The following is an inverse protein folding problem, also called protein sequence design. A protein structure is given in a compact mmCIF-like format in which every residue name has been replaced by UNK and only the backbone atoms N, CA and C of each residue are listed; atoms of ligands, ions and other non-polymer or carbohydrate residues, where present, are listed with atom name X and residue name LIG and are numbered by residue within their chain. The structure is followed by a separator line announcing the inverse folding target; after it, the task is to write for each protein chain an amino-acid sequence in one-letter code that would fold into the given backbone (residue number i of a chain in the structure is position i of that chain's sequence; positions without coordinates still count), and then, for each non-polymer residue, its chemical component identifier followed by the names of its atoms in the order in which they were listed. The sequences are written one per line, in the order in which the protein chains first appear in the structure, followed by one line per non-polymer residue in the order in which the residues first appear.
data_IF_690298135903
#
_entry.id   IF_690298135903
#
_cell.length_a   1.000
_cell.length_b   1.000
_cell.length_c   1.000
_cell.angle_alpha   90.00
_cell.angle_beta   90.00
_cell.angle_gamma   90.00
#
_symmetry.space_group_name_H-M   'P 1'
#
loop_
_entity.id
_entity.type
_entity.pdbx_description
1 polymer ?
#
# COMPACT_ATOMS: atom_id res chain seq x y z
N UNK A 1 -55.86 -63.36 -44.79
CA UNK A 1 -56.84 -62.39 -44.81
C UNK A 1 -55.75 -61.05 -45.73
N UNK A 2 -55.73 -61.71 -47.37
CA UNK A 2 -56.46 -60.67 -48.08
C UNK A 2 -57.13 -59.50 -47.17
N UNK A 3 -56.26 -58.26 -48.33
CA UNK A 3 -56.66 -58.17 -49.65
C UNK A 3 -55.70 -56.88 -49.81
N UNK A 4 -54.97 -56.75 -50.91
CA UNK A 4 -54.84 -56.73 -52.57
C UNK A 4 -55.78 -55.38 -52.75
N UNK A 5 -54.91 -54.50 -53.46
CA UNK A 5 -55.75 -53.16 -54.51
C UNK A 5 -54.61 -52.33 -55.09
N UNK A 6 -53.62 -52.66 -56.33
CA UNK A 6 -54.03 -52.31 -57.39
C UNK A 6 -53.73 -50.78 -57.71
N UNK A 7 -52.56 -50.15 -58.43
CA UNK A 7 -52.61 -49.86 -59.51
C UNK A 7 -53.30 -48.57 -60.21
N UNK A 8 -52.45 -47.67 -60.34
CA UNK A 8 -52.94 -47.10 -61.93
C UNK A 8 -51.41 -46.57 -62.06
N UNK A 9 -51.01 -46.05 -63.82
CA UNK A 9 -50.57 -45.88 -64.51
C UNK A 9 -50.75 -45.23 -65.70
N UNK A 10 -50.64 -43.82 -65.63
CA UNK A 10 -50.51 -43.11 -66.89
C UNK A 10 -49.69 -41.89 -66.97
N UNK A 11 -48.30 -41.92 -67.69
CA UNK A 11 -48.16 -41.69 -69.09
C UNK A 11 -47.59 -40.34 -69.73
N UNK A 12 -46.45 -40.51 -69.94
CA UNK A 12 -45.72 -39.38 -70.70
C UNK A 12 -46.10 -37.98 -70.58
N UNK A 13 -45.11 -37.41 -70.23
CA UNK A 13 -45.17 -35.94 -71.41
C UNK A 13 -43.51 -35.62 -70.96
N UNK A 14 -42.70 -35.42 -71.72
CA UNK A 14 -41.42 -35.04 -71.64
C UNK A 14 -42.19 -33.45 -72.00
N UNK A 15 -41.17 -32.89 -71.02
CA UNK A 15 -40.27 -31.25 -71.52
C UNK A 15 -39.29 -30.97 -71.13
N UNK A 16 -38.37 -30.58 -70.74
CA UNK A 16 -37.15 -30.31 -70.32
C UNK A 16 -37.21 -29.02 -69.83
N UNK A 17 -36.50 -28.89 -68.58
CA UNK A 17 -36.08 -27.41 -68.07
C UNK A 17 -34.85 -27.71 -67.19
N UNK A 18 -33.90 -26.86 -67.37
CA UNK A 18 -32.38 -26.73 -66.95
C UNK A 18 -32.39 -27.68 -65.41
N UNK A 19 -31.43 -27.93 -64.81
CA UNK A 19 -30.76 -28.31 -63.53
C UNK A 19 -30.23 -26.49 -63.50
N UNK A 20 -30.25 -26.44 -61.76
CA UNK A 20 -29.83 -25.11 -61.36
C UNK A 20 -30.00 -25.41 -59.98
N UNK A 21 -28.99 -26.05 -59.47
CA UNK A 21 -29.05 -26.12 -57.82
C UNK A 21 -28.65 -25.34 -57.22
N UNK A 22 -29.62 -24.45 -56.81
CA UNK A 22 -29.64 -23.25 -55.96
C UNK A 22 -29.23 -23.61 -54.28
N UNK A 23 -27.88 -23.70 -53.88
CA UNK A 23 -27.73 -23.82 -52.43
C UNK A 23 -28.28 -22.68 -51.71
N UNK A 24 -29.09 -22.91 -51.02
CA UNK A 24 -29.42 -21.72 -50.13
C UNK A 24 -28.36 -21.67 -48.69
N UNK A 25 -26.82 -20.97 -49.13
CA UNK A 25 -26.14 -20.53 -47.88
C UNK A 25 -27.35 -19.85 -46.71
N UNK A 26 -27.26 -20.08 -46.16
CA UNK A 26 -27.85 -19.51 -44.55
C UNK A 26 -26.38 -18.40 -44.22
N UNK A 27 -26.43 -17.27 -44.78
CA UNK A 27 -25.48 -16.13 -44.29
C UNK A 27 -26.29 -15.82 -42.74
N UNK A 28 -25.57 -16.46 -42.18
CA UNK A 28 -26.19 -15.72 -40.62
C UNK A 28 -25.34 -14.29 -40.98
N UNK A 29 -26.32 -13.40 -41.34
CA UNK A 29 -26.08 -12.14 -40.83
C UNK A 29 -25.74 -11.29 -39.30
N UNK A 30 -24.65 -11.63 -38.99
CA UNK A 30 -23.86 -11.23 -37.20
C UNK A 30 -23.74 -10.03 -38.25
N UNK A 31 -24.93 -8.58 -37.11
CA UNK A 31 -24.13 -7.51 -37.02
C UNK A 31 -23.00 -7.17 -36.56
N UNK A 32 -21.51 -7.85 -36.90
CA UNK A 32 -20.94 -7.26 -36.64
C UNK A 32 -20.53 -5.42 -36.57
N UNK A 33 -20.84 -4.92 -35.38
CA UNK A 33 -20.60 -3.78 -34.67
C UNK A 33 -19.14 -3.89 -34.96
N UNK A 34 -18.44 -3.00 -35.75
CA UNK A 34 -16.77 -2.45 -35.52
C UNK A 34 -16.66 -1.63 -33.89
N UNK A 35 -16.05 -2.78 -33.15
CA UNK A 35 -16.19 -2.28 -32.08
C UNK A 35 -14.64 -1.46 -32.44
N UNK A 36 -14.34 -0.37 -32.77
CA UNK A 36 -13.42 0.28 -32.73
C UNK A 36 -13.29 -0.06 -31.29
N UNK A 37 -11.56 -0.30 -32.02
CA UNK A 37 -10.66 -0.71 -30.71
C UNK A 37 -9.77 0.37 -31.22
N UNK A 38 -9.91 1.45 -29.81
CA UNK A 38 -9.33 2.50 -28.87
C UNK A 38 -7.79 1.89 -28.91
N UNK A 39 -7.18 2.33 -29.72
CA UNK A 39 -5.66 2.10 -29.57
C UNK A 39 -5.03 1.46 -28.33
N UNK A 40 -4.73 0.14 -28.80
CA UNK A 40 -3.46 -0.68 -28.15
C UNK A 40 -2.08 0.13 -28.95
N UNK A 41 -2.13 0.71 -29.22
CA UNK A 41 -0.93 1.63 -29.96
C UNK A 41 -0.03 1.89 -28.98
N UNK A 42 0.88 1.42 -28.15
CA UNK A 42 1.91 1.93 -27.10
C UNK A 42 2.19 0.81 -25.72
N UNK A 43 1.75 -0.10 -25.54
CA UNK A 43 2.34 -0.94 -24.50
C UNK A 43 3.72 -1.62 -25.21
N UNK A 44 4.50 -1.07 -24.32
CA UNK A 44 5.96 -1.46 -24.39
C UNK A 44 6.44 -2.28 -23.48
N UNK A 45 5.38 -4.19 -23.59
CA UNK A 45 5.43 -4.81 -22.31
C UNK A 45 7.44 -4.91 -21.52
N UNK A 46 8.27 -4.70 -22.07
CA UNK A 46 9.76 -4.11 -21.34
C UNK A 46 9.46 -3.08 -20.24
N UNK A 47 8.67 -2.19 -20.69
CA UNK A 47 8.68 -0.92 -19.47
C UNK A 47 7.91 -1.36 -17.97
N UNK A 48 8.84 -1.22 -17.34
CA UNK A 48 8.10 -1.17 -15.76
C UNK A 48 7.75 0.03 -15.70
N UNK A 49 6.47 0.41 -14.57
CA UNK A 49 6.13 1.66 -13.95
C UNK A 49 7.63 2.19 -13.37
N UNK A 50 8.52 2.26 -12.57
CA UNK A 50 9.90 2.58 -12.33
C UNK A 50 9.78 3.74 -13.55
N UNK A 51 9.90 2.86 -15.29
CA UNK A 51 10.79 3.68 -16.14
C UNK A 51 9.55 5.02 -16.92
N UNK A 52 8.35 4.47 -16.11
CA UNK A 52 7.54 5.90 -16.89
C UNK A 52 7.66 6.95 -15.59
N UNK A 53 8.10 6.93 -14.69
CA UNK A 53 8.80 7.76 -13.49
C UNK A 53 9.99 8.15 -13.51
N UNK A 54 10.92 7.51 -14.04
CA UNK A 54 12.03 8.04 -14.06
C UNK A 54 12.38 9.91 -14.00
N UNK A 55 11.55 10.72 -14.37
CA UNK A 55 11.80 11.98 -14.72
C UNK A 55 11.16 12.65 -13.44
N UNK A 56 10.38 11.74 -12.76
CA UNK A 56 9.48 12.28 -11.64
C UNK A 56 9.83 11.96 -10.37
N UNK A 57 9.74 11.05 -9.69
CA UNK A 57 10.36 10.07 -8.56
C UNK A 57 10.40 8.93 -8.76
N UNK A 58 10.92 7.88 -8.15
CA UNK A 58 11.20 6.98 -7.41
C UNK A 58 9.98 6.08 -6.96
N UNK A 59 9.54 4.66 -7.30
CA UNK A 59 8.69 4.14 -7.48
C UNK A 59 8.82 2.84 -6.14
N UNK A 60 8.42 2.68 -5.14
CA UNK A 60 8.94 1.84 -4.05
C UNK A 60 7.78 0.63 -4.16
N UNK A 61 7.97 -0.49 -3.25
CA UNK A 61 6.97 -1.15 -2.71
C UNK A 61 7.27 -1.52 -1.70
N UNK A 62 6.68 -2.10 -0.72
CA UNK A 62 7.02 -2.77 0.72
C UNK A 62 6.45 -4.38 0.02
N UNK A 63 7.79 -5.05 1.08
CA UNK A 63 7.99 -6.23 0.68
C UNK A 63 8.48 -7.11 2.28
N UNK A 64 8.64 -8.43 2.07
CA UNK A 64 9.08 -8.80 3.38
C UNK A 64 9.30 -10.28 2.21
N UNK A 65 10.61 -10.76 3.26
CA UNK A 65 11.06 -12.54 3.04
C UNK A 65 10.66 -13.03 2.25
N UNK A 66 9.39 -13.26 2.13
CA UNK A 66 8.35 -14.31 1.21
C UNK A 66 8.70 -13.97 -0.87
N UNK A 67 8.38 -12.30 -0.60
CA UNK A 67 8.56 -11.40 -1.90
C UNK A 67 9.86 -11.18 -2.81
N UNK A 68 10.87 -11.90 -1.38
CA UNK A 68 11.87 -11.91 -2.23
C UNK A 68 12.82 -13.00 -3.75
N UNK A 69 11.76 -13.53 -3.78
CA UNK A 69 11.53 -15.27 -4.59
C UNK A 69 10.53 -15.30 -5.72
N UNK A 70 10.64 -16.12 -6.12
CA UNK A 70 9.94 -16.23 -7.66
C UNK A 70 9.39 -15.36 -8.45
N UNK A 71 8.48 -15.35 -8.84
CA UNK A 71 7.22 -13.98 -9.62
C UNK A 71 7.59 -12.93 -9.48
N UNK A 72 7.06 -12.74 -7.95
CA UNK A 72 6.85 -11.34 -7.01
C UNK A 72 8.12 -10.76 -6.72
N UNK A 73 9.75 -11.24 -6.68
CA UNK A 73 10.81 -11.01 -7.34
C UNK A 73 11.31 -10.28 -8.52
N UNK A 74 10.85 -11.48 -9.60
CA UNK A 74 10.69 -10.67 -10.87
C UNK A 74 9.92 -9.53 -11.35
N UNK A 75 8.79 -9.66 -11.09
CA UNK A 75 7.75 -8.20 -10.77
C UNK A 75 8.51 -7.03 -10.04
N UNK A 76 9.14 -7.35 -8.75
CA UNK A 76 9.68 -6.18 -7.82
C UNK A 76 11.04 -5.36 -8.76
N UNK A 77 11.54 -6.56 -9.07
CA UNK A 77 12.84 -5.89 -10.28
C UNK A 77 12.14 -5.12 -11.29
N UNK A 78 11.10 -5.51 -12.05
CA UNK A 78 10.71 -4.91 -13.24
C UNK A 78 10.01 -3.88 -13.22
N UNK A 79 8.98 -3.95 -11.88
CA UNK A 79 8.22 -2.40 -11.93
C UNK A 79 9.33 -1.69 -10.84
N UNK A 80 10.02 -1.86 -10.09
CA UNK A 80 10.34 -0.91 -8.80
C UNK A 80 11.48 -0.43 -8.84
N UNK A 81 12.04 0.24 -7.94
CA UNK A 81 13.36 1.05 -7.88
C UNK A 81 13.57 1.27 -6.33
N UNK A 82 12.84 1.17 -5.55
CA UNK A 82 12.62 1.52 -4.13
C UNK A 82 12.04 0.29 -3.26
N UNK A 83 12.46 -0.14 -2.08
CA UNK A 83 11.65 -0.58 -1.69
C UNK A 83 11.97 -0.73 -0.42
N UNK A 84 10.87 -1.18 0.63
CA UNK A 84 10.40 -0.57 1.97
C UNK A 84 10.09 -2.45 2.92
N UNK A 85 10.97 -2.84 4.18
CA UNK A 85 10.55 -3.94 4.83
C UNK A 85 9.52 -3.83 5.47
N UNK A 86 8.15 -4.82 4.95
CA UNK A 86 6.87 -4.01 5.65
C UNK A 86 6.63 -4.50 7.19
N UNK A 87 7.58 -5.49 7.65
CA UNK A 87 7.44 -5.40 8.92
C UNK A 87 8.94 -5.74 9.54
N UNK A 88 9.60 -6.35 8.86
CA UNK A 88 11.16 -7.19 9.43
C UNK A 88 12.36 -6.34 9.75
N UNK A 89 12.09 -4.69 9.77
CA UNK A 89 12.12 -3.70 10.38
C UNK A 89 11.86 -2.81 11.18
N UNK A 90 10.59 -3.30 11.50
CA UNK A 90 10.08 -2.75 12.86
C UNK A 90 10.49 -3.40 14.14
N UNK A 91 10.36 -2.35 14.63
CA UNK A 91 11.24 -2.24 16.40
C UNK A 91 10.77 -3.86 17.38
N UNK A 92 9.99 -4.24 17.12
CA UNK A 92 9.63 -5.53 17.90
C UNK A 92 10.56 -6.88 16.99
N UNK A 93 10.02 -7.17 15.59
CA UNK A 93 10.47 -7.80 15.12
C UNK A 93 11.73 -7.73 15.09
N UNK A 94 12.08 -6.73 14.73
CA UNK A 94 13.90 -6.94 14.56
C UNK A 94 15.05 -6.51 16.02
N UNK A 95 14.19 -5.78 16.57
CA UNK A 95 15.32 -6.04 18.34
C UNK A 95 14.14 -6.65 19.60
N UNK A 96 13.71 -7.87 19.42
CA UNK A 96 12.60 -8.74 20.35
C UNK A 96 13.60 -8.56 21.95
N UNK A 97 14.51 -8.53 22.06
CA UNK A 97 14.92 -8.20 23.97
C UNK A 97 16.15 -7.82 23.67
N UNK A 98 16.01 -6.98 24.63
CA UNK A 98 17.17 -5.87 25.18
C UNK A 98 19.02 -6.52 24.39
N UNK A 99 19.54 -7.60 24.55
CA UNK A 99 20.50 -7.71 23.51
C UNK A 99 20.25 -8.94 22.53
N UNK A 100 19.25 -8.99 22.10
CA UNK A 100 18.90 -9.93 20.85
C UNK A 100 18.14 -8.96 19.43
N UNK A 101 19.05 -9.58 18.53
CA UNK A 101 18.41 -8.70 17.10
C UNK A 101 17.94 -9.74 16.39
N UNK A 102 16.83 -9.71 15.85
CA UNK A 102 16.33 -10.27 14.17
C UNK A 102 16.84 -9.70 13.23
N UNK A 103 18.38 -9.96 13.10
CA UNK A 103 18.99 -9.64 11.65
C UNK A 103 18.55 -9.95 10.48
N UNK A 104 18.38 -11.41 10.25
CA UNK A 104 18.23 -12.33 9.29
C UNK A 104 17.13 -12.08 8.36
N UNK A 105 16.12 -11.24 8.01
CA UNK A 105 14.97 -10.87 7.50
C UNK A 105 15.56 -9.63 6.66
N UNK A 106 15.76 -8.52 7.56
CA UNK A 106 16.34 -7.39 7.55
C UNK A 106 17.24 -7.58 6.37
N UNK A 107 18.32 -8.13 7.09
CA UNK A 107 19.51 -8.74 5.95
C UNK A 107 18.95 -9.13 4.54
N UNK A 108 18.24 -9.92 4.30
CA UNK A 108 18.06 -10.39 3.10
C UNK A 108 17.42 -9.63 2.33
N UNK A 109 16.59 -8.57 2.91
CA UNK A 109 15.42 -7.69 2.07
C UNK A 109 16.86 -6.64 1.35
N UNK A 110 17.61 -6.22 2.30
CA UNK A 110 18.82 -5.15 2.06
C UNK A 110 19.57 -6.15 0.69
N UNK A 111 19.82 -7.08 0.98
CA UNK A 111 21.31 -7.59 0.40
C UNK A 111 20.55 -7.93 -1.31
N UNK A 112 19.09 -8.23 -1.29
CA UNK A 112 18.28 -8.56 -2.50
C UNK A 112 18.14 -7.16 -3.24
N UNK A 113 17.69 -5.75 -2.48
CA UNK A 113 17.78 -4.85 -2.77
C UNK A 113 19.05 -4.15 -3.40
N UNK A 114 20.34 -4.35 -2.53
CA UNK A 114 21.55 -3.48 -3.06
C UNK A 114 21.93 -4.38 -4.37
N UNK A 115 21.21 -6.06 -4.58
CA UNK A 115 22.23 -6.95 -5.55
C UNK A 115 21.15 -6.47 -6.73
N UNK A 116 20.26 -5.85 -7.22
CA UNK A 116 19.20 -5.21 -7.98
C UNK A 116 19.23 -4.00 -8.63
N UNK A 117 20.10 -3.02 -7.13
CA UNK A 117 20.43 -1.48 -7.40
C UNK A 117 19.16 -0.94 -7.00
N UNK A 118 18.08 -1.36 -6.19
CA UNK A 118 16.96 -0.76 -5.58
C UNK A 118 16.97 -0.09 -4.59
N UNK A 119 17.11 1.03 -4.30
CA UNK A 119 16.58 1.82 -2.92
C UNK A 119 15.72 1.40 -1.84
N UNK A 120 16.50 1.32 -0.64
CA UNK A 120 15.93 1.09 0.37
C UNK A 120 15.00 2.23 1.36
N UNK A 121 14.42 1.94 1.74
CA UNK A 121 14.06 2.78 3.13
C UNK A 121 12.95 1.90 4.12
N UNK A 122 14.03 2.78 5.18
CA UNK A 122 13.76 1.80 6.38
C UNK A 122 12.41 2.12 7.22
N UNK A 123 11.77 1.31 7.73
CA UNK A 123 10.75 1.24 7.80
C UNK A 123 10.35 0.61 9.46
N UNK A 124 10.37 0.55 10.70
CA UNK A 124 10.63 2.26 11.22
C UNK A 124 11.38 2.02 12.75
N UNK A 125 12.09 3.24 12.82
CA UNK A 125 12.83 3.35 14.25
C UNK A 125 12.16 3.41 15.55
N UNK A 126 10.96 4.23 15.31
CA UNK A 126 9.96 4.50 16.72
C UNK A 126 8.44 4.47 16.52
N UNK A 127 8.21 3.34 17.13
CA UNK A 127 6.75 3.28 16.82
C UNK A 127 6.15 2.66 17.95
N UNK A 128 4.73 3.17 18.16
CA UNK A 128 3.75 2.68 19.09
C UNK A 128 2.64 1.47 19.29
N UNK A 129 2.85 1.23 17.42
CA UNK A 129 2.34 -0.41 17.43
C UNK A 129 3.46 -1.00 17.08
N UNK A 130 3.02 -2.39 17.53
CA UNK A 130 4.22 -3.42 17.35
C UNK A 130 5.68 -3.11 18.02
N UNK A 131 5.94 -2.07 18.89
CA UNK A 131 6.90 -1.44 19.65
C UNK A 131 7.86 -3.02 20.54
N UNK A 132 9.13 -2.60 20.61
CA UNK A 132 10.12 -3.54 21.43
C UNK A 132 9.69 -3.53 23.05
N UNK A 133 8.40 -4.34 22.98
CA UNK A 133 7.73 -4.50 24.42
C UNK A 133 8.51 -4.35 25.75
N UNK A 134 9.95 -5.06 25.90
CA UNK A 134 11.01 -5.12 26.55
C UNK A 134 11.47 -3.77 27.16
N UNK A 135 11.57 -2.52 26.23
CA UNK A 135 12.12 -1.63 26.08
C UNK A 135 11.00 -0.43 27.25
N UNK A 136 10.12 -1.23 27.67
CA UNK A 136 8.98 0.23 28.67
C UNK A 136 8.97 -0.87 29.65
N UNK A 137 9.40 -1.84 30.06
CA UNK A 137 9.08 -2.82 31.48
C UNK A 137 10.67 -3.09 32.06
N UNK A 138 10.79 -2.31 33.70
CA UNK A 138 11.88 -2.96 34.41
C UNK A 138 12.08 -4.82 34.97
N UNK A 139 12.92 -5.11 35.58
CA UNK A 139 12.52 -6.65 35.96
C UNK A 139 11.53 -6.82 36.51
N UNK A 140 11.00 -5.90 37.65
CA UNK A 140 9.99 -5.67 38.38
C UNK A 140 8.05 -5.82 37.34
N UNK A 141 8.46 -5.66 36.07
CA UNK A 141 7.34 -5.48 35.14
C UNK A 141 6.76 -4.18 34.97
N UNK A 142 7.17 -3.04 36.07
CA UNK A 142 7.02 -1.51 36.11
C UNK A 142 7.86 -0.99 34.85
N UNK A 143 6.81 -0.11 34.70
CA UNK A 143 7.34 1.14 33.80
C UNK A 143 8.46 1.35 34.27
N UNK A 144 9.70 1.73 32.83
CA UNK A 144 11.05 2.59 33.16
C UNK A 144 10.90 3.86 33.70
N UNK A 145 11.97 4.18 33.90
CA UNK A 145 12.47 6.20 33.79
C UNK A 145 12.47 6.67 32.44
N UNK A 146 12.38 7.82 32.04
CA UNK A 146 12.40 8.39 30.92
C UNK A 146 13.75 8.40 30.75
N UNK A 147 14.59 8.55 31.50
CA UNK A 147 16.35 8.34 30.86
C UNK A 147 16.31 6.85 30.57
N UNK A 148 16.20 5.72 31.05
CA UNK A 148 16.42 4.69 30.70
C UNK A 148 15.72 4.00 29.30
N UNK A 149 14.27 5.11 29.16
CA UNK A 149 13.88 4.44 28.13
C UNK A 149 14.28 5.47 26.81
N UNK A 150 14.70 6.41 26.85
CA UNK A 150 15.37 6.88 25.83
C UNK A 150 17.01 6.90 25.43
N UNK A 151 17.45 6.35 26.54
CA UNK A 151 18.92 5.31 26.35
C UNK A 151 18.79 3.90 25.59
N UNK A 152 17.86 3.40 25.97
CA UNK A 152 17.27 2.02 24.83
C UNK A 152 16.51 2.56 23.63
N UNK A 153 16.16 3.39 23.78
CA UNK A 153 15.93 4.17 21.88
C UNK A 153 17.04 4.32 21.64
N UNK A 154 17.94 4.96 21.96
CA UNK A 154 19.30 5.80 21.57
C UNK A 154 19.91 4.21 21.02
N UNK A 155 20.36 3.24 21.82
CA UNK A 155 21.24 2.26 21.43
C UNK A 155 20.18 1.10 20.56
N UNK A 156 18.88 1.15 20.86
CA UNK A 156 18.57 0.40 19.33
C UNK A 156 18.25 1.26 17.93
N UNK A 157 18.30 2.74 17.57
CA UNK A 157 18.89 3.23 16.74
C UNK A 157 19.97 3.66 16.10
N UNK A 158 20.83 3.26 17.17
CA UNK A 158 22.06 3.20 16.53
C UNK A 158 22.43 1.94 16.01
N UNK A 159 21.52 0.90 16.69
CA UNK A 159 22.18 -0.27 16.29
C UNK A 159 21.88 -0.82 14.80
N UNK A 160 20.19 -0.07 14.90
CA UNK A 160 19.64 -0.23 13.37
C UNK A 160 20.01 0.45 12.48
N UNK A 161 19.79 2.04 12.25
CA UNK A 161 20.78 2.51 11.54
C UNK A 161 21.94 3.21 11.37
N UNK A 162 22.71 2.27 12.17
CA UNK A 162 24.27 2.32 12.13
C UNK A 162 24.39 1.07 10.89
N UNK A 163 23.89 -0.19 11.50
CA UNK A 163 24.21 -1.35 10.71
C UNK A 163 23.80 -1.08 8.98
N UNK A 164 22.89 -0.64 8.92
CA UNK A 164 22.07 -0.29 7.45
C UNK A 164 22.60 1.11 6.80
N UNK A 165 24.06 1.68 7.49
CA UNK A 165 24.55 3.01 7.00
C UNK A 165 25.01 3.30 5.71
N UNK A 166 24.57 3.72 4.76
CA UNK A 166 25.07 4.02 3.27
C UNK A 166 24.23 2.56 2.51
N UNK A 167 23.04 2.15 3.35
CA UNK A 167 22.57 1.21 2.46
C UNK A 167 21.11 1.60 2.01
N UNK A 168 21.02 2.41 3.40
CA UNK A 168 19.46 3.25 4.05
C UNK A 168 19.28 4.71 2.90
N UNK A 169 18.10 4.74 2.20
CA UNK A 169 18.63 6.34 1.54
C UNK A 169 17.61 6.71 2.60
N UNK A 170 17.16 7.00 3.60
CA UNK A 170 15.77 7.12 4.41
C UNK A 170 15.47 6.43 5.27
N UNK A 171 14.69 6.63 6.18
CA UNK A 171 14.25 5.98 7.71
C UNK A 171 13.08 6.81 7.62
N UNK A 172 12.26 6.15 7.94
CA UNK A 172 10.64 6.63 9.25
C UNK A 172 11.24 6.49 10.10
N UNK A 173 11.33 8.01 10.95
CA UNK A 173 12.42 7.64 12.51
C UNK A 173 11.58 7.88 13.49
N UNK A 174 10.07 8.08 13.26
CA UNK A 174 9.02 8.40 14.22
C UNK A 174 7.65 8.37 13.20
N UNK A 175 6.94 6.88 13.61
CA UNK A 175 5.80 6.31 12.96
C UNK A 175 4.62 6.60 14.17
N UNK A 176 3.63 7.30 13.34
CA UNK A 176 2.13 7.58 13.48
C UNK A 176 2.06 8.31 15.58
N UNK A 177 2.84 9.03 16.04
CA UNK A 177 2.90 10.08 17.10
C UNK A 177 2.21 10.66 17.22
N UNK A 178 1.13 11.06 16.12
CA UNK A 178 -0.30 12.16 16.44
C UNK A 178 -1.21 11.51 16.67
N UNK A 179 -2.23 12.44 17.32
CA UNK A 179 -3.20 11.19 17.99
C UNK A 179 -4.24 11.42 17.19
N UNK A 180 -5.64 10.61 16.68
CA UNK A 180 -6.69 10.37 15.84
C UNK A 180 -8.04 11.42 16.19
N UNK A 181 -8.12 11.60 17.68
CA UNK A 181 -9.23 12.21 17.80
C UNK A 181 -9.28 13.91 17.14
N UNK A 182 -11.19 13.94 17.28
CA UNK A 182 -11.32 15.31 16.37
C UNK A 182 -10.89 16.34 17.41
N UNK A 183 -9.94 16.06 18.31
CA UNK A 183 -9.72 17.26 19.23
C UNK A 183 -8.10 17.97 19.13
N UNK A 184 -8.00 19.21 18.04
CA UNK A 184 -7.27 20.01 17.41
C UNK A 184 -5.60 20.14 18.60
N UNK A 185 -6.65 20.09 20.24
CA UNK A 185 -5.74 20.72 21.20
C UNK A 185 -4.85 18.90 21.64
N UNK A 186 -5.58 17.83 21.50
CA UNK A 186 -4.62 16.61 21.57
C UNK A 186 -3.97 16.00 20.76
N UNK A 187 -2.83 16.81 20.40
CA UNK A 187 -1.56 16.98 19.12
C UNK A 187 -0.83 15.23 19.43
N UNK A 188 -0.34 14.63 20.46
CA UNK A 188 0.32 13.59 20.61
C UNK A 188 -0.52 12.48 20.99
N UNK A 189 -0.31 11.26 20.46
CA UNK A 189 -0.95 9.99 20.78
C UNK A 189 -0.17 9.71 22.58
N UNK A 190 -1.08 9.00 23.32
CA UNK A 190 -0.74 9.13 24.72
C UNK A 190 -0.08 7.75 24.48
N UNK A 191 0.56 7.17 24.00
CA UNK A 191 1.87 6.19 23.89
C UNK A 191 2.45 5.68 24.86
N UNK A 192 2.85 4.19 25.15
CA UNK A 192 3.59 3.96 25.86
C UNK A 192 5.00 4.98 26.51
N UNK A 193 5.14 5.35 24.88
CA UNK A 193 6.78 6.31 24.59
C UNK A 193 6.30 7.48 25.37
N UNK A 194 4.82 8.36 24.98
CA UNK A 194 4.01 9.66 25.51
C UNK A 194 4.39 9.84 27.07
N UNK A 195 3.90 8.72 27.37
CA UNK A 195 3.24 8.08 29.11
C UNK A 195 4.92 8.28 29.92
N UNK A 196 5.50 7.38 29.49
CA UNK A 196 7.11 7.14 30.53
C UNK A 196 7.37 8.47 30.01
N UNK A 197 7.92 8.85 29.08
CA UNK A 197 7.99 10.24 28.87
C UNK A 197 7.89 11.53 29.66
N UNK A 198 7.14 11.46 29.84
CA UNK A 198 5.43 12.51 30.19
C UNK A 198 5.19 13.69 29.17
N UNK A 199 5.67 13.26 28.10
CA UNK A 199 6.10 14.21 27.09
C UNK A 199 6.13 13.84 25.36
N UNK A 200 6.30 14.24 24.75
CA UNK A 200 6.19 14.23 23.30
C UNK A 200 8.14 14.30 22.86
N UNK A 201 8.82 14.37 23.72
CA UNK A 201 10.60 14.94 23.85
C UNK A 201 10.95 13.68 23.03
N UNK A 202 10.47 12.43 23.55
CA UNK A 202 10.86 11.46 22.42
C UNK A 202 10.92 11.28 21.22
N UNK A 203 10.60 11.90 20.43
CA UNK A 203 10.00 12.01 18.86
C UNK A 203 11.13 13.43 18.92
N UNK A 204 11.70 14.10 19.48
CA UNK A 204 13.01 15.02 18.99
C UNK A 204 14.26 14.28 19.52
N UNK A 205 14.14 13.41 20.77
CA UNK A 205 15.75 12.52 20.52
C UNK A 205 15.84 11.49 19.52
N UNK A 206 14.81 10.87 19.27
CA UNK A 206 14.63 9.65 18.02
C UNK A 206 15.32 10.32 16.88
N UNK A 207 14.95 11.96 16.28
CA UNK A 207 15.46 12.10 15.50
C UNK A 207 17.33 12.33 15.11
N UNK A 208 17.81 13.24 16.52
CA UNK A 208 18.69 13.22 17.36
C UNK A 208 19.67 12.24 16.79
N UNK A 209 19.14 11.01 17.77
CA UNK A 209 19.79 9.96 17.39
C UNK A 209 19.79 9.16 15.79
N UNK A 210 18.95 9.46 15.25
CA UNK A 210 18.66 8.79 13.76
C UNK A 210 19.77 9.58 12.95
N UNK A 211 20.17 11.27 13.27
CA UNK A 211 21.06 12.02 12.90
C UNK A 211 22.47 11.51 12.82
N UNK A 212 22.41 11.04 14.17
CA UNK A 212 24.14 10.33 15.06
C UNK A 212 24.34 9.12 14.51
N UNK A 213 23.61 8.64 14.41
CA UNK A 213 23.85 7.04 13.36
C UNK A 213 24.12 7.43 12.19
N UNK A 214 23.18 7.90 10.96
CA UNK A 214 23.46 8.13 10.23
C UNK A 214 23.29 9.87 9.22
N UNK A 215 24.51 10.19 9.16
CA UNK A 215 24.05 11.55 9.05
C UNK A 215 23.53 11.95 7.39
N UNK A 216 23.81 10.73 6.68
CA UNK A 216 23.17 10.63 5.26
C UNK A 216 22.26 10.26 5.01
N UNK A 217 21.58 9.97 5.46
CA UNK A 217 19.82 9.24 5.50
C UNK A 217 19.23 10.52 5.64
N UNK A 218 18.38 10.33 5.17
CA UNK A 218 17.22 11.16 5.14
C UNK A 218 16.14 10.75 5.82
N UNK A 219 15.61 11.71 7.12
CA UNK A 219 15.01 11.56 8.25
C UNK A 219 13.36 12.19 7.85
N UNK A 220 12.59 11.17 8.35
CA UNK A 220 11.09 11.61 7.71
C UNK A 220 9.93 10.84 9.10
N UNK A 221 9.33 11.58 9.38
CA UNK A 221 7.72 11.79 9.98
C UNK A 221 7.19 10.70 8.99
N UNK A 222 6.36 9.84 9.62
CA UNK A 222 5.30 9.02 8.91
C UNK A 222 4.07 8.87 9.44
N UNK A 223 3.08 9.44 8.80
CA UNK A 223 1.44 9.21 9.63
C UNK A 223 0.86 8.89 8.35
N UNK A 224 -0.58 8.29 9.08
CA UNK A 224 -1.80 8.14 7.81
C UNK A 224 -2.40 8.88 8.25
N UNK A 225 -3.61 9.45 7.53
CA UNK A 225 -4.79 10.38 7.23
C UNK A 225 -3.95 11.87 7.37
N UNK A 226 -2.92 12.03 7.36
CA UNK A 226 -2.02 13.16 6.75
C UNK A 226 -2.43 14.52 5.71
N UNK A 227 -3.27 13.91 4.95
CA UNK A 227 -4.39 14.91 4.24
C UNK A 227 -5.80 15.14 4.81
N UNK A 228 -6.40 14.19 5.61
CA UNK A 228 -7.67 14.52 6.69
C UNK A 228 -7.60 16.14 7.52
N UNK A 229 -8.38 16.96 7.42
CA UNK A 229 -8.21 18.41 8.07
C UNK A 229 -7.59 18.68 9.63
N UNK A 230 -8.09 17.43 10.45
CA UNK A 230 -7.86 17.83 11.45
C UNK A 230 -6.28 16.73 12.02
N UNK A 231 -6.41 15.73 11.46
CA UNK A 231 -5.10 15.15 11.72
C UNK A 231 -3.92 15.81 10.59
N UNK A 232 -4.30 16.45 9.76
CA UNK A 232 -3.17 17.63 8.98
C UNK A 232 -2.61 18.69 9.78
N UNK A 233 -3.57 18.90 10.83
CA UNK A 233 -3.45 20.38 11.42
C UNK A 233 -2.64 19.79 12.54
N UNK A 234 -2.79 18.97 13.34
CA UNK A 234 -1.97 18.70 14.70
C UNK A 234 -0.70 17.89 14.12
N UNK A 235 -0.32 17.48 12.58
CA UNK A 235 1.02 17.22 11.64
C UNK A 235 1.71 17.74 11.78
N UNK A 236 0.94 19.30 11.28
CA UNK A 236 1.59 20.47 10.84
C UNK A 236 2.32 21.25 11.80
N UNK A 237 1.51 21.46 12.94
CA UNK A 237 2.18 22.00 14.12
C UNK A 237 3.04 20.99 15.15
N UNK A 238 3.27 19.94 14.69
CA UNK A 238 4.22 18.71 15.10
C UNK A 238 5.63 19.44 14.50
N UNK A 239 5.83 19.13 13.21
CA UNK A 239 6.45 19.24 11.77
C UNK A 239 7.35 21.15 12.21
N UNK A 240 6.06 22.11 12.33
CA UNK A 240 6.64 23.52 12.62
C UNK A 240 7.55 23.65 14.11
N UNK A 241 6.66 22.75 14.97
CA UNK A 241 8.13 22.14 16.34
C UNK A 241 9.41 21.94 15.93
N UNK A 242 9.18 20.73 15.59
CA UNK A 242 10.68 20.13 15.23
C UNK A 242 11.33 21.21 14.09
N UNK A 243 10.89 22.39 13.12
CA UNK A 243 11.94 23.08 12.27
C UNK A 243 12.42 24.25 13.42
N UNK A 244 11.33 24.78 14.23
CA UNK A 244 11.74 25.88 15.40
C UNK A 244 12.94 25.36 16.41
N UNK A 245 12.98 24.06 16.69
CA UNK A 245 13.93 23.70 17.27
C UNK A 245 15.00 23.00 16.89
N UNK A 246 15.27 23.38 15.32
CA UNK A 246 16.09 22.73 14.60
C UNK A 246 16.70 21.22 14.52
N UNK A 247 15.43 20.08 14.66
CA UNK A 247 15.26 18.57 14.49
C UNK A 247 15.63 18.12 13.20
N UNK A 248 16.83 17.38 12.87
CA UNK A 248 17.39 17.28 11.97
C UNK A 248 16.11 16.76 11.14
N UNK A 249 15.04 16.99 10.35
CA UNK A 249 14.01 16.69 9.53
C UNK A 249 14.00 16.86 8.26
N UNK A 250 13.88 16.05 7.30
CA UNK A 250 13.86 16.22 5.45
C UNK A 250 12.44 16.07 5.16
N UNK A 251 11.57 15.22 5.89
CA UNK A 251 10.44 15.38 4.82
C UNK A 251 9.41 14.59 5.93
N UNK A 252 8.28 14.27 5.17
CA UNK A 252 6.96 13.76 5.47
C UNK A 252 6.75 11.97 5.27
N UNK A 253 6.60 11.61 5.05
CA UNK A 253 5.84 10.92 4.93
C UNK A 253 4.42 10.15 4.88
N UNK A 254 3.79 10.31 3.82
CA UNK A 254 2.11 10.42 3.83
C UNK A 254 1.53 8.78 3.29
N UNK A 255 1.25 7.76 4.87
CA UNK A 255 0.83 7.02 3.89
C UNK A 255 0.43 6.38 3.10
N UNK A 256 -0.84 7.48 2.58
CA UNK A 256 -1.67 7.42 2.14
C UNK A 256 -2.40 6.21 1.98
N UNK A 257 -2.84 5.57 2.89
CA UNK A 257 -3.71 4.48 2.95
C UNK A 257 -5.22 5.24 3.06
N UNK A 258 -6.02 4.85 1.22
CA UNK A 258 -6.96 5.53 1.08
C UNK A 258 -7.96 4.64 0.50
N UNK A 259 -9.35 5.05 0.19
CA UNK A 259 -10.38 4.85 -0.02
C UNK A 259 -10.88 4.82 -1.23
N UNK A 260 -12.14 4.63 -2.41
CA UNK A 260 -12.35 4.85 -3.40
C UNK A 260 -12.95 6.29 -3.79
N UNK A 261 -13.02 7.00 -2.66
CA UNK A 261 -13.64 8.28 -2.55
C UNK A 261 -13.26 9.64 -1.49
N UNK A 262 -12.04 8.82 -1.03
CA UNK A 262 -11.24 9.45 -0.09
C UNK A 262 -9.37 9.27 0.11
N UNK A 263 -9.14 10.36 -0.34
CA UNK A 263 -9.17 11.68 -0.27
C UNK A 263 -9.81 12.52 -1.51
N UNK A 264 -10.22 13.44 -1.21
CA UNK A 264 -10.74 14.71 -2.64
C UNK A 264 -9.21 15.20 -3.04
N UNK A 265 -9.35 15.49 -3.97
CA UNK A 265 -8.11 16.05 -4.84
C UNK A 265 -7.43 17.40 -3.91
N UNK A 266 -9.11 18.49 -3.48
CA UNK A 266 -8.54 19.89 -2.53
C UNK A 266 -7.87 19.14 -1.14
N UNK A 267 -8.47 18.13 -0.64
CA UNK A 267 -7.84 17.55 0.73
C UNK A 267 -5.93 17.25 0.52
N UNK A 268 -6.00 16.81 -0.90
CA UNK A 268 -4.16 16.42 -0.63
C UNK A 268 -3.96 17.34 -1.56
N UNK A 269 -3.92 18.20 -2.29
CA UNK A 269 -3.73 19.74 -2.43
C UNK A 269 -3.10 20.14 -1.12
N UNK A 270 -4.49 20.28 -0.52
CA UNK A 270 -3.79 21.50 0.77
C UNK A 270 -2.99 20.49 1.60
N UNK A 271 -2.81 19.36 2.20
CA UNK A 271 -1.70 18.38 2.41
C UNK A 271 0.02 18.86 2.09
N UNK A 272 -0.21 18.86 0.37
CA UNK A 272 1.13 18.94 0.37
C UNK A 272 1.33 20.56 0.27
N UNK A 273 0.65 21.46 0.26
CA UNK A 273 0.72 22.55 0.06
C UNK A 273 1.34 23.04 1.78
N UNK A 274 0.34 22.69 2.50
CA UNK A 274 0.96 22.95 4.13
C UNK A 274 2.60 22.32 4.50
N UNK A 275 2.69 21.00 4.12
CA UNK A 275 3.56 20.60 4.26
C UNK A 275 4.94 20.91 3.42
N UNK A 276 4.72 21.53 2.27
CA UNK A 276 5.94 22.05 0.85
C UNK A 276 6.22 23.19 1.64
N UNK A 277 5.50 24.13 2.61
CA UNK A 277 5.42 25.65 2.44
C UNK A 277 6.43 25.12 4.08
N UNK A 278 6.81 24.72 4.76
CA UNK A 278 7.99 24.48 5.43
C UNK A 278 9.30 23.91 5.22
N UNK A 279 9.18 23.45 3.99
CA UNK A 279 10.42 23.22 3.31
C UNK A 279 10.82 21.95 3.45
N UNK A 280 9.91 20.90 3.43
CA UNK A 280 9.70 19.81 3.61
C UNK A 280 9.60 18.91 2.34
N UNK A 281 10.38 17.89 2.31
CA UNK A 281 10.13 16.95 1.23
C UNK A 281 8.68 15.70 1.67
N UNK A 282 7.92 15.90 0.29
CA UNK A 282 7.36 14.78 1.01
C UNK A 282 7.30 13.58 -0.02
N UNK A 283 6.81 12.21 0.66
CA UNK A 283 6.86 10.78 0.07
C UNK A 283 5.73 9.94 0.57
N UNK A 284 5.30 9.51 -0.91
CA UNK A 284 3.85 8.95 -0.30
C UNK A 284 4.73 7.06 0.17
N UNK A 285 4.21 6.58 1.15
CA UNK A 285 4.86 5.50 1.74
C UNK A 285 4.32 4.33 2.13
N UNK A 286 3.28 4.33 1.76
CA UNK A 286 2.05 3.56 1.86
C UNK A 286 1.36 2.65 0.96
N UNK A 287 1.20 3.06 -0.07
CA UNK A 287 0.13 3.88 -0.77
C UNK A 287 -0.68 2.76 -1.38
N UNK A 288 -2.14 2.68 -0.85
CA UNK A 288 -2.99 1.27 -1.48
C UNK A 288 -4.54 1.88 -1.05
N UNK A 289 -5.41 1.91 -2.42
CA UNK A 289 -6.44 2.26 -2.40
C UNK A 289 -7.70 1.00 -2.50
N UNK A 290 -7.93 1.01 -1.13
CA UNK A 290 -8.98 -0.46 -0.24
C UNK A 290 -10.10 0.07 -1.16
N UNK A 291 -10.97 -1.09 -2.13
CA UNK A 291 -12.55 -1.26 -2.18
C UNK A 291 -13.19 -1.58 -1.23
N UNK A 292 -12.89 -1.98 -0.05
CA UNK A 292 -13.38 -2.25 1.14
C UNK A 292 -14.04 -1.08 1.78
N UNK A 293 -15.41 -1.14 2.09
CA UNK A 293 -15.89 -0.37 2.87
C UNK A 293 -15.36 0.34 4.37
N UNK A 294 -15.88 1.12 4.60
CA UNK A 294 -15.23 1.64 6.48
C UNK A 294 -16.51 0.65 7.20
N UNK A 295 -15.64 -0.05 8.24
CA UNK A 295 -17.06 -1.00 9.23
C UNK A 295 -17.35 0.27 9.59
N UNK A 296 -18.93 0.45 9.84
CA UNK A 296 -19.86 1.08 10.39
C UNK A 296 -18.86 1.23 12.25
N UNK A 297 -18.40 2.36 12.68
CA UNK A 297 -18.13 2.32 13.97
C UNK A 297 -19.76 2.41 14.23
N UNK A 298 -19.79 1.69 15.84
CA UNK A 298 -21.09 1.72 16.42
C UNK A 298 -21.20 3.64 16.79
N UNK A 299 -22.26 3.79 16.91
CA UNK A 299 -22.84 5.51 17.52
C UNK A 299 -22.12 5.43 18.95
N UNK A 300 -21.16 6.31 19.19
CA UNK A 300 -21.52 6.60 20.81
C UNK A 300 -22.34 6.38 21.56
N UNK A 301 -22.38 5.39 22.35
CA UNK A 301 -23.07 4.58 23.09
C UNK A 301 -23.51 3.12 23.10
N UNK A 302 -23.53 2.73 21.81
CA UNK A 302 -23.67 1.62 21.90
C UNK A 302 -22.55 0.58 21.46
N UNK A 303 -23.36 -0.82 21.91
CA UNK A 303 -22.43 -2.01 22.04
C UNK A 303 -21.97 -2.47 19.94
N UNK A 304 -20.77 -2.34 19.99
CA UNK A 304 -19.94 -2.97 18.90
C UNK A 304 -20.91 -4.13 18.64
N UNK A 305 -20.87 -4.43 17.33
CA UNK A 305 -22.07 -5.40 16.83
C UNK A 305 -21.14 -6.70 17.73
N UNK A 306 -21.95 -7.32 18.21
CA UNK A 306 -21.19 -8.76 19.08
C UNK A 306 -20.16 -9.51 17.51
N UNK A 307 -19.11 -9.87 18.33
CA UNK A 307 -18.01 -10.71 17.86
C UNK A 307 -18.62 -12.08 16.89
N UNK A 308 -19.17 -11.74 15.76
CA UNK A 308 -20.04 -13.37 14.77
C UNK A 308 -20.71 -12.11 14.23
N UNK A 309 -21.18 -11.10 13.94
CA UNK A 309 -22.16 -10.25 13.12
C UNK A 309 -21.50 -10.43 11.57
N UNK A 310 -21.97 -11.51 10.65
CA UNK A 310 -21.13 -11.42 9.54
C UNK A 310 -21.58 -10.08 8.86
N UNK A 311 -19.70 -9.89 8.47
CA UNK A 311 -19.63 -8.60 7.86
C UNK A 311 -20.77 -8.75 6.51
N UNK A 312 -20.83 -7.34 6.35
CA UNK A 312 -21.83 -7.49 4.55
C UNK A 312 -20.82 -7.55 3.67
N UNK A 313 -20.77 -8.82 3.13
CA UNK A 313 -20.00 -9.23 1.90
C UNK A 313 -19.33 -7.91 1.04
N UNK A 314 -18.24 -7.21 1.07
CA UNK A 314 -17.79 -6.42 0.14
C UNK A 314 -18.53 -6.67 -1.48
N UNK A 315 -19.08 -5.99 -2.47
CA UNK A 315 -19.43 -5.88 -3.33
C UNK A 315 -18.09 -7.09 -4.47
N UNK A 316 -17.50 -7.01 -4.09
CA UNK A 316 -16.43 -7.77 -4.89
C UNK A 316 -15.56 -6.66 -5.59
N UNK A 317 -14.57 -6.80 -6.54
CA UNK A 317 -14.16 -6.11 -7.34
C UNK A 317 -14.78 -6.11 -9.37
N UNK A 318 -16.36 -5.22 -9.01
CA UNK A 318 -17.28 -5.20 -10.20
C UNK A 318 -16.64 -4.58 -10.67
N UNK A 319 -17.10 -3.69 -12.26
CA UNK A 319 -16.51 -3.07 -13.04
C UNK A 319 -16.53 -1.49 -12.30
N UNK A 320 -17.85 -0.98 -11.39
CA UNK A 320 -18.08 0.12 -11.41
C UNK A 320 -17.23 0.18 -9.64
N UNK A 321 -16.83 -0.63 -9.21
CA UNK A 321 -15.87 -0.67 -8.15
C UNK A 321 -14.09 -0.23 -8.79
N UNK A 322 -13.96 -1.31 -9.81
CA UNK A 322 -12.91 -0.96 -10.52
C UNK A 322 -12.73 0.36 -11.16
N UNK A 323 -14.03 1.13 -11.76
CA UNK A 323 -13.75 2.40 -12.58
C UNK A 323 -13.49 3.46 -11.31
N UNK A 324 -14.00 3.56 -9.75
CA UNK A 324 -13.47 4.29 -9.14
C UNK A 324 -12.60 4.43 -9.02
N UNK A 325 -12.18 3.21 -8.36
CA UNK A 325 -10.34 2.79 -8.22
C UNK A 325 -9.43 3.47 -9.00
N UNK A 326 -9.87 3.12 -10.52
CA UNK A 326 -9.36 3.62 -11.81
C UNK A 326 -9.19 5.34 -11.33
N UNK A 327 -10.01 6.04 -11.08
CA UNK A 327 -10.22 7.24 -11.19
C UNK A 327 -9.58 7.90 -9.84
N UNK A 328 -9.79 7.23 -8.97
CA UNK A 328 -8.91 7.66 -7.42
C UNK A 328 -7.38 7.64 -7.76
N UNK A 329 -6.94 6.29 -8.48
CA UNK A 329 -5.39 6.13 -8.89
C UNK A 329 -4.94 7.40 -10.08
N UNK A 330 -5.80 7.78 -11.11
CA UNK A 330 -5.86 8.60 -11.67
C UNK A 330 -5.44 10.29 -11.48
N UNK A 331 -6.47 10.30 -10.62
CA UNK A 331 -6.61 11.73 -9.08
C UNK A 331 -5.33 11.69 -8.57
N UNK A 332 -4.80 11.08 -8.08
CA UNK A 332 -3.65 10.62 -6.89
C UNK A 332 -2.41 11.45 -8.09
N UNK A 333 -2.34 10.11 -9.01
CA UNK A 333 -1.05 10.61 -9.96
C UNK A 333 -0.65 11.57 -10.44
N UNK A 334 -2.22 12.37 -11.10
CA UNK A 334 -1.99 13.23 -11.63
C UNK A 334 -1.29 14.46 -10.61
N UNK A 335 -1.73 14.89 -9.45
CA UNK A 335 -1.77 15.64 -8.07
C UNK A 335 0.04 14.82 -8.35
N UNK A 336 0.17 14.04 -8.14
CA UNK A 336 1.56 13.17 -7.91
C UNK A 336 2.78 14.10 -8.61
N UNK A 337 2.46 14.72 -10.29
CA UNK A 337 2.90 14.53 -11.37
C UNK A 337 2.99 16.57 -11.05
N UNK A 338 2.06 17.00 -10.73
CA UNK A 338 2.36 18.42 -10.17
C UNK A 338 2.99 18.82 -9.44
N UNK A 339 3.26 18.04 -8.30
CA UNK A 339 4.03 18.02 -7.46
C UNK A 339 5.27 17.78 -6.79
N UNK A 340 5.70 17.22 -7.91
CA UNK A 340 7.26 16.22 -8.70
C UNK A 340 8.28 17.14 -8.11
N UNK A 341 8.45 18.19 -7.87
CA UNK A 341 9.00 19.20 -7.17
C UNK A 341 9.29 18.69 -5.88
N UNK A 342 8.76 18.04 -5.20
CA UNK A 342 8.56 18.29 -3.78
C UNK A 342 8.31 16.78 -3.22
N UNK A 343 7.72 15.91 -4.08
CA UNK A 343 7.27 14.41 -3.92
C UNK A 343 9.02 13.95 -4.39
N UNK A 344 9.63 12.43 -3.80
CA UNK A 344 10.83 12.65 -3.58
C UNK A 344 10.74 10.95 -3.77
N UNK A 345 9.88 10.12 -3.52
CA UNK A 345 8.79 8.79 -3.95
C UNK A 345 7.78 8.35 -3.53
N UNK A 346 7.05 7.57 -4.43
CA UNK A 346 5.89 7.02 -3.76
C UNK A 346 5.88 5.38 -4.22
N UNK A 347 5.68 4.78 -3.01
CA UNK A 347 5.96 3.47 -2.36
C UNK A 347 4.47 2.85 -2.39
N UNK A 348 4.19 1.94 -2.87
CA UNK A 348 2.89 0.97 -2.78
C UNK A 348 2.98 0.10 -1.60
N UNK A 349 1.78 0.11 -0.54
CA UNK A 349 2.09 -1.39 0.34
C UNK A 349 1.18 -2.58 0.04
N UNK A 350 2.70 -3.93 -0.20
CA UNK A 350 2.38 -5.10 -1.00
C UNK A 350 2.42 -4.76 -2.40
N UNK A 351 2.95 -6.37 -2.98
CA UNK A 351 3.56 -6.51 -4.22
C UNK A 351 2.31 -5.93 -5.04
N UNK A 352 1.33 -7.05 -4.96
CA UNK A 352 -0.24 -7.38 -5.91
C UNK A 352 -1.53 -8.05 -4.52
N UNK A 353 -2.48 -7.36 -5.57
CA UNK A 353 -3.47 -8.05 -4.46
C UNK A 353 -3.23 -9.66 -4.72
N UNK A 354 -2.72 -10.30 -4.26
CA UNK A 354 -2.68 -11.44 -4.32
C UNK A 354 -2.59 -11.62 -2.38
N UNK A 355 -1.62 -11.02 -1.89
CA UNK A 355 -1.46 -10.75 -0.56
C UNK A 355 -1.53 -9.28 -0.16
N UNK A 356 -2.56 -8.43 0.24
CA UNK A 356 -2.56 -6.95 1.47
C UNK A 356 -2.54 -7.34 2.32
N UNK A 357 -1.94 -6.73 3.43
CA UNK A 357 -2.17 -6.62 4.82
C UNK A 357 -4.04 -6.37 5.01
N UNK A 358 -4.92 -5.32 3.70
CA UNK A 358 -6.08 -5.60 3.93
C UNK A 358 -7.08 -6.60 3.85
N UNK A 359 -6.21 -7.52 3.11
CA UNK A 359 -7.13 -8.65 2.99
C UNK A 359 -7.55 -9.00 4.81
N UNK A 360 -8.95 -9.00 4.84
CA UNK A 360 -9.94 -10.08 6.04
C UNK A 360 -9.46 -11.36 5.96
N UNK A 361 -8.58 -11.68 7.12
CA UNK A 361 -8.62 -13.13 7.44
C UNK A 361 -9.32 -13.54 8.70
N UNK A 362 -10.45 -14.34 8.11
CA UNK A 362 -11.32 -15.09 9.37
C UNK A 362 -10.62 -14.93 11.16
N UNK A 363 -10.29 -13.97 11.98
CA UNK A 363 -10.18 -13.40 12.88
C UNK A 363 -9.38 -12.03 13.43
N UNK A 364 -9.14 -11.11 11.80
CA UNK A 364 -8.97 -9.55 11.88
C UNK A 364 -8.34 -9.42 11.07
N UNK A 365 -7.79 -7.56 11.41
CA UNK A 365 -6.77 -7.14 10.30
C UNK A 365 -5.34 -7.44 10.89
N UNK A 366 -4.73 -8.80 11.22
CA UNK A 366 -3.65 -8.91 11.02
C UNK A 366 -2.68 -9.06 9.90
N UNK A 367 -2.17 -7.69 9.33
CA UNK A 367 -1.04 -7.88 8.38
C UNK A 367 0.48 -8.30 8.90
N UNK A 368 0.82 -9.16 8.69
CA UNK A 368 2.39 -10.26 9.27
C UNK A 368 2.20 -11.61 9.25
N UNK A 369 3.53 -12.15 9.39
CA UNK A 369 3.32 -13.37 9.55
C UNK A 369 2.74 -14.32 10.62
N UNK A 370 1.69 -13.59 11.73
CA UNK A 370 1.16 -14.40 12.65
C UNK A 370 0.50 -15.07 11.70
N UNK A 371 0.02 -15.61 10.80
CA UNK A 371 -0.83 -16.61 10.25
C UNK A 371 -0.73 -18.40 10.37
N UNK A 372 -0.78 -18.82 11.60
CA UNK A 372 -0.72 -20.25 11.94
C UNK A 372 -1.23 -20.68 10.66
N UNK A 373 -1.03 -22.21 10.19
CA UNK A 373 -1.16 -22.97 9.30
C UNK A 373 -2.89 -23.55 9.09
N UNK A 374 -3.47 -24.07 10.36
CA UNK A 374 -4.37 -24.73 10.60
C UNK A 374 -5.95 -24.06 10.81
N UNK A 375 -6.23 -22.66 10.09
CA UNK A 375 -8.13 -22.34 10.38
C UNK A 375 -7.94 -21.95 8.83
N UNK A 376 -9.28 -22.62 8.82
CA UNK A 376 -9.93 -22.43 7.37
C UNK A 376 -10.32 -20.70 6.88
N UNK A 377 -9.58 -20.40 6.81
CA UNK A 377 -9.68 -18.74 6.65
C UNK A 377 -10.78 -18.40 5.36
N UNK A 378 -11.75 -18.02 5.53
CA UNK A 378 -12.53 -17.05 4.92
C UNK A 378 -11.83 -15.63 4.47
N UNK A 379 -10.99 -15.94 3.72
CA UNK A 379 -10.16 -14.55 3.01
C UNK A 379 -11.17 -13.15 2.19
N UNK A 380 -11.89 -11.86 2.71
CA UNK A 380 -12.22 -11.18 2.18
C UNK A 380 -10.65 -10.22 1.37
N UNK A 381 -10.70 -9.99 0.13
CA UNK A 381 -9.93 -9.24 -0.50
C UNK A 381 -10.53 -7.48 -0.49
N UNK A 382 -9.22 -7.07 -0.59
CA UNK A 382 -9.35 -5.70 -0.07
C UNK A 382 -8.39 -5.38 -1.82
N UNK A 383 -8.56 -5.74 -2.77
CA UNK A 383 -7.98 -5.35 -4.31
C UNK A 383 -7.27 -4.15 -3.85
N UNK A 384 -6.04 -3.30 -3.40
CA UNK A 384 -5.97 -2.44 -3.43
C UNK A 384 -4.53 -1.92 -4.01
N UNK A 385 -4.49 -2.56 -4.89
CA UNK A 385 -3.23 -2.05 -5.90
C UNK A 385 -3.28 -2.49 -7.29
N UNK A 386 -2.20 -2.01 -8.14
CA UNK A 386 -1.89 -1.97 -9.26
C UNK A 386 -2.20 -3.24 -9.80
N UNK A 387 -1.13 -3.94 -9.63
CA UNK A 387 -1.26 -5.89 -10.14
C UNK A 387 -2.19 -6.46 -9.38
N UNK A 388 -2.91 -7.47 -10.03
CA UNK A 388 -4.18 -8.75 -9.82
C UNK A 388 -3.17 -9.86 -8.57
N UNK A 389 -4.39 -10.70 -8.42
CA UNK A 389 -3.69 -11.99 -8.01
C UNK A 389 -2.90 -12.67 -8.08
N UNK A 390 -3.16 -12.44 -9.80
CA UNK A 390 -1.69 -13.08 -10.84
C UNK A 390 -0.54 -12.36 -10.98
N UNK A 391 -0.27 -11.28 -10.52
CA UNK A 391 0.69 -10.23 -10.64
C UNK A 391 0.24 -9.64 -12.21
N UNK A 392 -0.89 -9.76 -12.88
CA UNK A 392 -0.78 -8.98 -13.59
C UNK A 392 -1.05 -7.26 -13.59
N UNK A 393 -0.95 -6.20 -14.42
CA UNK A 393 -1.31 -5.10 -14.44
C UNK A 393 -2.96 -4.79 -14.78
N UNK A 394 -3.47 -4.54 -13.47
CA UNK A 394 -4.88 -4.13 -13.57
C UNK A 394 -4.93 -2.51 -14.19
N UNK A 395 -6.50 -2.76 -14.63
CA UNK A 395 -6.91 -1.12 -15.33
C UNK A 395 -6.23 -0.42 -14.64
N UNK A 396 -6.35 0.15 -13.64
CA UNK A 396 -5.90 1.09 -12.44
C UNK A 396 -4.71 1.61 -12.91
N UNK A 397 -3.47 0.13 -13.36
CA UNK A 397 -2.27 0.44 -13.64
C UNK A 397 -2.05 1.25 -14.91
N UNK A 398 -3.01 1.28 -15.95
CA UNK A 398 -2.62 2.09 -17.10
C UNK A 398 -3.21 3.23 -16.74
N UNK A 399 -4.29 3.65 -15.91
CA UNK A 399 -4.54 5.16 -15.57
C UNK A 399 -3.38 6.27 -14.65
N UNK A 400 -2.60 5.09 -14.02
CA UNK A 400 -1.19 5.68 -13.79
C UNK A 400 -0.18 5.98 -14.40
N UNK A 401 -0.09 5.31 -15.72
CA UNK A 401 1.30 5.57 -16.89
C UNK A 401 1.01 6.11 -18.06
N UNK A 402 -0.27 6.32 -18.40
CA UNK A 402 -1.11 7.11 -19.57
C UNK A 402 -1.09 8.55 -19.46
N UNK A 403 0.17 9.35 -19.39
CA UNK A 403 0.13 10.43 -19.23
C UNK A 403 0.88 11.52 -20.41
#
# INVERSE_FOLDING_TARGET
MEFSTTVKKASRGMLALAISLMVLSFVRCAFKHPVTSSATAGINPDKGLKNYYKNYFPIGVAVSSASLHGPDSALIVKEFNSVTPENDMKMGPIHPSENVYNWKNADAIVDFAVSHHIRIRGHNLCWHNQEAAWMFKGPNGEPVTKELLLQRLKDHIFAVAGRYKDKIYAWDVVNEAVDDSDDTTQVYRKSNWYKICNGPDFIEAAFKFAHEADPNAKLYYNDYNSEHPVKREKIYKLLKKLIADHIPIDGVGMQAHWKLNDPSPDELRKALDEVTSLGLKVQFTELDITIRLPQPRPAPGTTPAPAGATPTPDPGYTPEVEAKQIAQYKMAFDIFREYKQFITNVTFWNVSDRSSWLDGRGGGLMGGAAAGANTPRVVRKAYPLLFDENRQRKNAYWSVVNF
#
